data_IF_339144110413
#
_entry.id   IF_339144110413
#
_cell.length_a   1.000
_cell.length_b   1.000
_cell.length_c   1.000
_cell.angle_alpha   90.00
_cell.angle_beta   90.00
_cell.angle_gamma   90.00
#
_symmetry.space_group_name_H-M   'P 1'
#
loop_
_entity.id
_entity.type
_entity.pdbx_description
1 polymer ?
#
# COMPACT_ATOMS: atom_id res chain seq x y z
N UNK A 1 -30.95 2.69 -15.77
CA UNK A 1 -29.62 1.98 -14.84
C UNK A 1 -29.24 1.09 -14.92
N UNK A 2 -29.78 -0.06 -15.96
CA UNK A 2 -28.09 -0.96 -16.77
C UNK A 2 -27.54 -0.21 -17.79
N UNK A 3 -28.40 1.04 -18.30
CA UNK A 3 -27.51 1.45 -19.93
C UNK A 3 -26.13 2.17 -19.19
N UNK A 4 -26.16 3.12 -18.04
CA UNK A 4 -25.20 3.65 -17.93
C UNK A 4 -23.68 3.32 -17.27
N UNK A 5 -24.42 1.59 -16.42
CA UNK A 5 -23.35 1.09 -16.20
C UNK A 5 -22.37 0.37 -17.39
N UNK A 6 -23.52 -0.29 -18.42
CA UNK A 6 -22.32 -1.04 -19.34
C UNK A 6 -21.84 0.48 -20.18
N UNK A 7 -22.34 1.38 -20.31
CA UNK A 7 -21.28 2.42 -20.90
C UNK A 7 -19.94 2.69 -20.22
N UNK A 8 -19.60 2.91 -18.35
CA UNK A 8 -18.73 2.67 -18.19
C UNK A 8 -18.06 1.75 -17.87
N UNK A 9 -18.22 0.27 -17.99
CA UNK A 9 -17.64 -0.41 -18.18
C UNK A 9 -16.83 -0.93 -20.00
N UNK A 10 -17.51 -0.69 -20.82
CA UNK A 10 -16.95 -0.20 -21.91
C UNK A 10 -15.92 0.82 -22.17
N UNK A 11 -16.19 1.75 -21.10
CA UNK A 11 -15.10 2.95 -21.09
C UNK A 11 -13.91 2.51 -20.27
N UNK A 12 -13.93 2.07 -19.38
CA UNK A 12 -12.63 1.13 -18.57
C UNK A 12 -11.77 0.45 -19.19
N UNK A 13 -12.66 -0.54 -20.31
CA UNK A 13 -11.98 -1.75 -21.12
C UNK A 13 -11.69 -0.92 -22.50
N UNK A 14 -12.06 0.07 -23.20
CA UNK A 14 -11.57 0.60 -24.13
C UNK A 14 -10.12 1.98 -23.60
N UNK A 15 -10.24 2.46 -22.32
CA UNK A 15 -8.71 2.29 -21.52
C UNK A 15 -7.67 2.01 -21.71
N UNK A 16 -7.86 1.19 -21.24
CA UNK A 16 -6.95 -0.55 -20.66
C UNK A 16 -6.26 -0.91 -22.26
N UNK A 17 -7.03 -1.30 -22.98
CA UNK A 17 -7.02 -1.54 -24.75
C UNK A 17 -5.55 -0.28 -25.19
N UNK A 18 -6.80 0.69 -25.10
CA UNK A 18 -5.57 1.82 -25.39
C UNK A 18 -4.21 1.76 -24.54
N UNK A 19 -4.16 1.61 -23.29
CA UNK A 19 -2.70 1.30 -22.59
C UNK A 19 -1.89 0.61 -23.48
N UNK A 20 -2.38 -0.69 -23.65
CA UNK A 20 -1.85 -1.53 -24.28
C UNK A 20 -1.36 -1.48 -25.74
N UNK A 21 -2.15 -0.79 -26.25
CA UNK A 21 -1.27 -0.26 -27.89
C UNK A 21 -0.65 0.60 -27.79
N UNK A 22 -1.05 1.81 -26.80
CA UNK A 22 0.13 2.66 -26.49
C UNK A 22 1.46 2.00 -26.27
N UNK A 23 1.72 1.24 -25.15
CA UNK A 23 2.65 0.66 -24.76
C UNK A 23 3.50 -0.35 -26.37
N UNK A 24 2.38 -1.26 -27.29
CA UNK A 24 2.91 -1.43 -28.23
C UNK A 24 3.32 -0.27 -29.48
N UNK A 25 3.47 0.74 -29.41
CA UNK A 25 3.58 1.91 -30.34
C UNK A 25 5.11 2.39 -29.68
N UNK A 26 5.06 2.48 -28.39
CA UNK A 26 6.15 2.20 -27.59
C UNK A 26 7.57 1.88 -28.07
N UNK A 27 7.18 0.35 -27.74
CA UNK A 27 7.68 -0.49 -28.21
C UNK A 27 8.25 -0.86 -29.36
N UNK A 28 7.65 0.04 -30.42
CA UNK A 28 7.96 0.20 -32.09
C UNK A 28 8.37 1.03 -32.26
N UNK A 29 8.06 1.92 -31.77
CA UNK A 29 9.21 3.22 -31.87
C UNK A 29 10.70 2.97 -31.32
N UNK A 30 10.82 2.34 -30.10
CA UNK A 30 12.02 1.84 -29.32
C UNK A 30 12.90 0.87 -30.01
N UNK A 31 11.71 0.10 -31.35
CA UNK A 31 12.98 -0.85 -32.23
C UNK A 31 13.47 0.14 -32.94
N UNK A 32 12.41 0.99 -34.27
CA UNK A 32 13.00 1.77 -34.83
C UNK A 32 14.28 2.66 -34.75
N UNK A 33 14.31 3.38 -33.21
CA UNK A 33 15.41 3.93 -32.78
C UNK A 33 17.41 3.16 -33.30
N UNK A 34 16.56 1.80 -32.38
CA UNK A 34 17.63 1.03 -32.55
C UNK A 34 18.37 0.53 -33.69
N UNK A 35 17.50 1.10 -34.79
CA UNK A 35 18.21 0.52 -36.36
C UNK A 35 18.92 1.82 -36.59
N UNK A 36 19.16 2.93 -36.15
CA UNK A 36 19.59 3.97 -36.93
C UNK A 36 21.60 4.41 -36.54
N UNK A 37 22.03 4.12 -37.18
CA UNK A 37 23.78 3.85 -37.16
C UNK A 37 23.94 5.46 -36.24
N UNK A 38 25.15 5.68 -35.67
CA UNK A 38 25.36 7.14 -34.80
C UNK A 38 25.97 8.07 -35.27
N UNK A 39 24.97 8.97 -35.93
CA UNK A 39 26.10 10.17 -36.44
C UNK A 39 24.46 10.98 -37.31
N UNK A 40 23.77 11.33 -37.24
CA UNK A 40 23.20 12.95 -37.85
C UNK A 40 22.34 13.57 -36.84
N UNK A 41 23.02 14.67 -36.30
CA UNK A 41 22.05 15.76 -35.69
C UNK A 41 21.97 16.72 -36.89
N UNK A 42 20.71 17.21 -36.66
CA UNK A 42 20.01 18.57 -37.37
C UNK A 42 18.97 18.77 -36.95
N UNK A 43 18.46 19.92 -36.21
CA UNK A 43 17.36 20.82 -35.69
C UNK A 43 16.44 21.02 -36.17
N UNK A 44 15.28 21.75 -35.62
CA UNK A 44 14.52 22.63 -36.17
C UNK A 44 12.95 22.56 -37.20
N UNK A 45 12.44 23.28 -36.34
CA UNK A 45 10.57 23.13 -36.60
C UNK A 45 10.41 23.94 -37.97
N UNK A 46 9.28 23.73 -38.37
CA UNK A 46 8.31 24.04 -39.26
C UNK A 46 6.52 23.93 -38.73
N UNK A 47 6.19 24.95 -39.16
CA UNK A 47 4.83 24.79 -38.15
C UNK A 47 3.31 24.65 -39.47
N UNK A 48 2.56 23.57 -39.72
CA UNK A 48 1.15 24.21 -40.59
C UNK A 48 0.62 23.15 -41.58
N UNK A 49 0.03 22.49 -41.25
CA UNK A 49 -1.27 22.31 -41.96
C UNK A 49 -2.08 21.35 -41.60
N UNK A 50 -3.03 21.34 -41.40
CA UNK A 50 -4.31 20.42 -40.50
C UNK A 50 -4.86 20.16 -42.04
N UNK A 51 -5.22 18.18 -42.54
CA UNK A 51 -6.28 18.20 -43.25
C UNK A 51 -6.56 17.14 -43.23
N UNK A 52 -7.59 16.57 -42.84
CA UNK A 52 -8.91 15.44 -42.68
C UNK A 52 -8.35 13.85 -42.51
N UNK A 53 -8.39 13.45 -41.54
CA UNK A 53 -9.06 12.46 -40.97
C UNK A 53 -9.45 11.69 -39.76
N UNK A 54 -9.53 12.50 -39.01
CA UNK A 54 -9.68 12.59 -37.49
C UNK A 54 -10.81 12.07 -36.76
N UNK A 55 -11.76 12.68 -37.33
CA UNK A 55 -13.30 13.35 -36.69
C UNK A 55 -14.33 12.02 -36.37
N UNK A 56 -13.57 10.76 -36.63
CA UNK A 56 -14.58 9.23 -36.35
C UNK A 56 -14.58 8.39 -35.32
N UNK A 57 -13.76 8.54 -34.45
CA UNK A 57 -12.64 7.46 -33.78
C UNK A 57 -12.99 8.79 -32.16
N UNK A 58 -13.02 9.99 -32.17
CA UNK A 58 -13.14 10.17 -31.16
C UNK A 58 -14.49 10.92 -30.43
N UNK A 59 -15.44 9.59 -31.16
CA UNK A 59 -16.75 9.59 -30.72
C UNK A 59 -17.09 8.88 -28.77
N UNK A 60 -16.56 8.39 -28.30
CA UNK A 60 -15.92 7.58 -27.47
C UNK A 60 -15.60 8.56 -26.02
N UNK A 61 -15.70 9.98 -25.93
CA UNK A 61 -15.01 10.54 -24.95
C UNK A 61 -15.84 11.13 -23.87
N UNK A 62 -14.82 10.72 -22.57
CA UNK A 62 -15.21 10.21 -21.44
C UNK A 62 -15.04 11.88 -21.18
N UNK A 63 -16.75 11.86 -20.49
CA UNK A 63 -16.67 13.54 -19.97
C UNK A 63 -15.60 13.71 -18.61
N UNK A 64 -14.78 14.99 -18.79
CA UNK A 64 -13.75 15.00 -17.96
C UNK A 64 -14.29 15.48 -16.80
N UNK A 65 -15.41 15.82 -16.72
CA UNK A 65 -16.21 15.50 -15.11
C UNK A 65 -16.47 14.42 -14.27
N UNK A 66 -16.70 13.92 -15.30
CA UNK A 66 -17.43 12.25 -14.45
C UNK A 66 -16.08 11.72 -14.50
N UNK A 67 -15.08 11.77 -15.07
CA UNK A 67 -13.52 11.38 -14.56
C UNK A 67 -12.87 11.54 -13.45
N UNK A 68 -13.14 13.16 -13.11
CA UNK A 68 -12.59 13.55 -11.81
C UNK A 68 -13.72 12.96 -10.89
N UNK A 69 -14.87 13.56 -11.22
CA UNK A 69 -15.75 12.56 -9.63
C UNK A 69 -15.62 11.26 -9.39
N UNK A 70 -15.01 10.67 -10.53
CA UNK A 70 -15.04 8.87 -10.19
C UNK A 70 -13.36 8.80 -9.19
N UNK A 71 -12.77 9.31 -9.75
CA UNK A 71 -11.11 9.56 -9.26
C UNK A 71 -11.41 10.25 -7.24
N UNK A 72 -12.59 11.29 -7.33
CA UNK A 72 -12.81 12.11 -5.88
C UNK A 72 -13.40 10.68 -5.47
N UNK A 73 -14.40 10.24 -5.10
CA UNK A 73 -15.05 8.64 -4.93
C UNK A 73 -13.84 7.83 -4.44
N UNK A 74 -12.83 7.67 -5.53
CA UNK A 74 -12.10 6.13 -5.19
C UNK A 74 -10.98 7.13 -3.85
N UNK A 75 -10.49 8.18 -4.24
CA UNK A 75 -9.32 8.87 -3.64
C UNK A 75 -10.33 9.04 -1.62
N UNK A 76 -11.92 8.78 -1.76
CA UNK A 76 -12.31 9.16 0.02
C UNK A 76 -12.28 7.69 0.21
N UNK A 77 -12.11 6.72 -0.70
CA UNK A 77 -11.84 5.24 0.05
C UNK A 77 -10.98 4.93 -0.16
N UNK A 78 -9.81 4.94 -1.24
CA UNK A 78 -9.21 3.80 -0.94
C UNK A 78 -7.61 4.76 -0.09
N UNK A 79 -7.92 6.14 -0.26
CA UNK A 79 -6.92 6.55 0.36
C UNK A 79 -6.79 6.40 1.64
N UNK A 80 -8.07 7.01 2.54
CA UNK A 80 -8.05 6.73 3.58
C UNK A 80 -7.52 5.58 4.49
N UNK A 81 -7.82 4.28 3.58
CA UNK A 81 -7.61 2.78 4.41
C UNK A 81 -6.08 2.69 4.39
N UNK A 82 -5.18 2.97 3.15
CA UNK A 82 -3.64 3.19 2.53
C UNK A 82 -3.11 3.92 3.63
N UNK A 83 -3.74 4.84 4.12
CA UNK A 83 -2.86 5.66 4.87
C UNK A 83 -2.84 5.67 6.57
N UNK A 84 -4.09 4.69 6.63
CA UNK A 84 -4.40 3.97 7.91
C UNK A 84 -3.68 2.78 8.00
N UNK A 85 -3.34 1.77 7.18
CA UNK A 85 -2.67 0.87 7.06
C UNK A 85 -0.95 1.41 7.69
N UNK A 86 -0.80 2.51 6.59
CA UNK A 86 0.65 2.68 6.82
C UNK A 86 1.14 4.08 8.20
N UNK A 87 0.08 4.56 8.80
CA UNK A 87 0.30 4.68 9.51
C UNK A 87 0.58 3.78 10.98
N UNK A 88 -0.49 2.65 10.94
CA UNK A 88 -0.25 1.62 11.83
C UNK A 88 1.21 1.21 11.70
N UNK A 89 1.38 0.81 10.04
CA UNK A 89 2.83 0.36 10.29
C UNK A 89 3.86 1.21 10.73
N UNK A 90 3.94 2.42 10.40
CA UNK A 90 5.02 3.39 11.24
C UNK A 90 5.04 3.08 13.22
N UNK A 91 3.73 3.41 13.39
CA UNK A 91 3.00 2.94 15.07
C UNK A 91 4.27 1.64 15.25
N UNK A 92 4.03 0.94 14.82
CA UNK A 92 4.97 -0.67 15.13
C UNK A 92 6.34 -0.15 15.02
N UNK A 93 6.89 0.25 13.93
CA UNK A 93 8.18 0.56 14.17
C UNK A 93 8.42 1.58 15.04
N UNK A 94 7.55 2.52 15.43
CA UNK A 94 7.98 3.20 17.24
C UNK A 94 8.03 2.96 18.30
N UNK A 95 6.84 1.71 18.44
CA UNK A 95 6.61 1.05 19.72
C UNK A 95 7.63 0.10 20.21
N UNK A 96 8.46 -0.28 19.23
CA UNK A 96 9.62 -1.29 19.51
C UNK A 96 10.20 -0.04 20.50
N UNK A 97 10.71 1.59 20.60
CA UNK A 97 11.42 2.01 21.09
C UNK A 97 10.79 2.63 22.49
N UNK A 98 9.64 2.54 22.28
CA UNK A 98 8.58 3.25 23.35
C UNK A 98 8.69 1.79 24.22
N UNK A 99 8.59 0.64 23.71
CA UNK A 99 8.68 -0.73 24.68
C UNK A 99 9.80 -0.90 25.52
N UNK A 100 11.30 -0.59 24.83
CA UNK A 100 12.59 -0.29 25.69
C UNK A 100 12.17 0.75 26.89
N UNK A 101 11.57 1.88 26.74
CA UNK A 101 11.53 2.77 27.65
C UNK A 101 10.47 2.12 29.26
N UNK A 102 9.34 1.08 28.68
CA UNK A 102 8.89 0.53 29.33
C UNK A 102 9.02 -0.78 29.83
N UNK A 103 10.56 -0.73 30.24
CA UNK A 103 11.84 -2.12 30.67
C UNK A 103 11.43 -3.47 29.91
N UNK A 104 11.13 -3.64 28.51
CA UNK A 104 11.56 -4.86 27.63
C UNK A 104 12.84 -5.19 27.84
N UNK A 105 14.07 -4.25 27.73
CA UNK A 105 15.07 -5.11 28.31
C UNK A 105 15.20 -5.54 29.23
N UNK A 106 14.66 -5.08 30.30
CA UNK A 106 14.93 -6.15 31.98
C UNK A 106 13.89 -7.10 32.12
N UNK A 107 12.73 -7.49 31.13
CA UNK A 107 11.72 -8.66 31.69
C UNK A 107 12.43 -9.41 30.02
N UNK A 108 13.40 -9.25 29.09
CA UNK A 108 14.02 -10.14 28.24
C UNK A 108 15.42 -10.48 28.92
N UNK A 109 15.81 -10.35 29.40
CA UNK A 109 17.23 -10.10 30.19
C UNK A 109 18.19 -9.69 29.36
N UNK A 110 17.84 -8.87 28.26
CA UNK A 110 19.20 -8.31 27.19
C UNK A 110 19.51 -7.57 28.04
N UNK A 111 21.38 -7.84 27.21
CA UNK A 111 22.34 -7.19 27.88
C UNK A 111 23.08 -6.39 26.85
N UNK A 112 23.45 -4.91 27.00
CA UNK A 112 24.04 -4.23 25.99
C UNK A 112 23.97 -4.23 24.68
N UNK A 113 24.51 -4.54 23.56
CA UNK A 113 23.90 -4.53 22.16
C UNK A 113 22.48 -5.23 21.44
N UNK A 114 21.82 -6.61 22.30
CA UNK A 114 20.97 -7.26 22.25
C UNK A 114 19.56 -7.09 21.76
N UNK A 115 19.51 -5.19 22.34
CA UNK A 115 18.40 -4.83 21.63
C UNK A 115 18.58 -4.03 20.33
N UNK A 116 19.95 -3.58 19.88
CA UNK A 116 20.28 -3.19 18.65
C UNK A 116 20.76 -4.61 17.71
N UNK A 117 20.12 -5.48 18.07
CA UNK A 117 20.63 -6.86 17.10
C UNK A 117 19.13 -7.26 17.10
N UNK A 118 18.22 -7.20 18.14
CA UNK A 118 16.66 -7.07 17.73
C UNK A 118 16.25 -6.20 16.64
N UNK A 119 16.90 -5.09 16.58
CA UNK A 119 16.14 -4.58 15.38
C UNK A 119 16.95 -4.42 14.08
N UNK A 120 18.14 -4.76 14.25
CA UNK A 120 19.24 -4.97 13.07
C UNK A 120 18.67 -6.05 12.16
N UNK A 121 17.94 -7.39 12.86
CA UNK A 121 17.72 -8.85 12.35
C UNK A 121 16.37 -8.47 11.00
N UNK A 122 15.31 -7.24 11.87
CA UNK A 122 14.39 -6.64 10.72
C UNK A 122 14.52 -6.44 9.32
N UNK A 123 16.00 -5.46 9.30
CA UNK A 123 15.92 -5.09 7.90
C UNK A 123 16.67 -6.41 6.74
N UNK A 124 17.36 -7.26 7.23
CA UNK A 124 17.33 -8.08 6.01
C UNK A 124 16.48 -8.96 5.53
N UNK A 125 15.57 -8.99 6.48
CA UNK A 125 14.22 -10.36 6.12
C UNK A 125 13.29 -8.97 5.32
N UNK A 126 13.31 -7.60 5.71
CA UNK A 126 12.47 -7.15 4.96
C UNK A 126 13.24 -6.91 3.07
N UNK A 127 14.19 -6.46 3.50
CA UNK A 127 14.91 -6.45 2.03
C UNK A 127 14.50 -7.85 1.14
N UNK A 128 15.13 -8.95 1.86
CA UNK A 128 15.27 -10.31 1.22
C UNK A 128 13.29 -10.14 0.58
N UNK A 129 12.54 -9.59 1.00
CA UNK A 129 10.73 -10.62 0.76
C UNK A 129 10.77 -9.18 -0.16
N UNK A 130 10.66 -8.40 0.21
CA UNK A 130 10.51 -6.90 -1.12
C UNK A 130 10.89 -6.88 -2.58
N UNK A 131 11.78 -8.03 -3.09
CA UNK A 131 11.97 -8.39 -4.25
C UNK A 131 10.92 -9.67 -4.74
N UNK A 132 10.87 -10.55 -4.03
CA UNK A 132 9.65 -11.88 -4.24
C UNK A 132 7.73 -11.01 -3.97
N UNK A 133 8.07 -9.95 -2.91
CA UNK A 133 6.30 -10.00 -2.74
C UNK A 133 6.04 -8.91 -4.06
N UNK A 134 6.66 -8.01 -4.70
CA UNK A 134 6.37 -7.18 -6.09
C UNK A 134 6.42 -8.16 -7.12
N UNK A 135 7.24 -9.61 -7.36
CA UNK A 135 6.89 -10.39 -8.34
C UNK A 135 5.19 -11.30 -7.75
N UNK A 136 4.81 -11.29 -6.68
CA UNK A 136 4.12 -11.89 -6.63
C UNK A 136 2.86 -11.38 -6.51
N UNK A 137 3.11 -10.19 -6.36
CA UNK A 137 1.62 -9.10 -6.85
C UNK A 137 0.79 -9.10 -8.43
N UNK A 138 2.39 -9.24 -9.23
CA UNK A 138 1.60 -10.00 -10.74
C UNK A 138 0.95 -11.42 -10.76
N UNK A 139 1.03 -11.92 -9.93
CA UNK A 139 0.45 -13.74 -9.80
C UNK A 139 -1.06 -13.81 -8.86
N UNK A 140 -1.23 -12.77 -8.11
CA UNK A 140 -2.08 -13.38 -6.86
C UNK A 140 -2.64 -11.94 -6.92
N UNK A 141 -3.94 -11.59 -6.84
CA UNK A 141 -4.89 -10.60 -6.45
C UNK A 141 -4.46 -9.74 -5.44
N UNK A 142 -4.05 -8.13 -5.68
CA UNK A 142 -3.35 -7.26 -4.78
C UNK A 142 -3.94 -6.96 -3.34
N UNK A 143 -5.76 -7.57 -3.75
CA UNK A 143 -6.46 -7.27 -2.48
C UNK A 143 -6.53 -8.20 -1.54
N UNK A 144 -6.14 -9.65 -1.95
CA UNK A 144 -5.68 -10.40 -1.14
C UNK A 144 -4.24 -10.64 -0.42
N UNK A 145 -3.67 -10.34 -1.20
CA UNK A 145 -1.99 -10.33 -0.89
C UNK A 145 -2.12 -9.06 0.24
N UNK A 146 -2.23 -7.64 -0.17
CA UNK A 146 -2.15 -6.89 0.75
C UNK A 146 -3.38 -6.92 1.66
N UNK A 147 -4.49 -7.27 2.08
CA UNK A 147 -4.81 -7.82 3.43
C UNK A 147 -4.43 -8.85 4.22
N UNK A 148 -3.63 -10.45 3.09
CA UNK A 148 -3.02 -11.59 3.83
C UNK A 148 -1.82 -10.54 4.65
N UNK A 149 -0.91 -9.93 4.28
CA UNK A 149 0.47 -9.44 4.67
C UNK A 149 -0.27 -8.39 5.72
N UNK A 150 -1.05 -7.79 6.22
CA UNK A 150 -1.76 -6.84 7.24
C UNK A 150 -2.03 -7.95 8.39
N UNK A 151 -2.73 -8.72 8.17
CA UNK A 151 -3.26 -9.96 9.04
C UNK A 151 -2.34 -10.98 9.88
N UNK A 152 -0.91 -10.98 8.64
CA UNK A 152 0.07 -12.37 9.14
C UNK A 152 0.88 -11.29 9.56
N UNK A 153 1.35 -10.18 9.81
CA UNK A 153 1.66 -9.22 10.21
C UNK A 153 0.93 -9.05 11.92
N UNK A 154 -0.30 -8.56 11.57
CA UNK A 154 -0.61 -8.26 12.80
C UNK A 154 -0.92 -9.32 14.08
N UNK A 155 -0.81 -10.38 13.43
CA UNK A 155 -1.52 -11.64 13.85
C UNK A 155 0.36 -11.95 14.91
N UNK A 156 1.81 -11.73 13.61
CA UNK A 156 3.16 -11.57 14.56
C UNK A 156 3.21 -10.59 15.73
N UNK A 157 2.74 -9.37 15.84
CA UNK A 157 2.86 -8.04 16.28
C UNK A 157 1.80 -8.66 17.64
N UNK A 158 0.98 -9.21 17.58
CA UNK A 158 0.14 -9.97 19.20
C UNK A 158 1.03 -11.12 20.13
N UNK A 159 1.71 -12.09 18.82
CA UNK A 159 2.63 -12.88 19.46
C UNK A 159 3.92 -12.34 20.29
N UNK A 160 4.28 -11.35 19.65
CA UNK A 160 5.60 -10.38 19.87
C UNK A 160 5.26 -10.15 21.33
N UNK A 161 4.16 -9.70 21.64
CA UNK A 161 3.90 -9.50 23.33
C UNK A 161 3.06 -10.31 24.11
N UNK A 162 3.16 -11.56 23.88
CA UNK A 162 3.37 -12.94 24.60
C UNK A 162 4.64 -13.49 24.90
N UNK A 163 6.10 -13.04 24.24
CA UNK A 163 7.11 -13.41 24.52
C UNK A 163 7.69 -13.08 25.95
N UNK A 164 8.67 -14.14 26.59
CA UNK A 164 9.23 -14.03 27.59
C UNK A 164 11.12 -14.01 27.51
N UNK A 165 10.94 -14.67 26.17
CA UNK A 165 12.56 -14.64 25.80
C UNK A 165 13.15 -13.92 24.65
N UNK A 166 14.53 -13.55 24.92
CA UNK A 166 15.59 -12.66 24.11
C UNK A 166 15.19 -13.50 22.25
N UNK A 167 15.36 -14.64 22.34
CA UNK A 167 15.23 -15.51 21.02
C UNK A 167 13.62 -15.64 20.72
N UNK A 168 13.09 -15.56 21.68
CA UNK A 168 11.34 -15.57 21.00
C UNK A 168 11.41 -14.33 20.19
N UNK A 169 11.95 -13.28 20.73
CA UNK A 169 11.64 -11.58 20.39
C UNK A 169 12.22 -11.42 19.11
N UNK A 170 13.57 -12.36 18.97
CA UNK A 170 14.83 -12.21 17.63
C UNK A 170 13.87 -12.74 16.73
N UNK A 171 12.98 -13.99 17.10
CA UNK A 171 12.45 -14.45 15.88
C UNK A 171 11.16 -14.11 15.71
N UNK A 172 10.43 -13.48 16.21
CA UNK A 172 9.00 -12.63 16.06
C UNK A 172 9.84 -11.45 14.92
N UNK A 173 10.86 -11.10 15.29
CA UNK A 173 11.19 -9.95 14.36
C UNK A 173 11.47 -10.12 12.88
N UNK A 174 12.11 -11.22 12.60
CA UNK A 174 12.41 -11.88 11.78
C UNK A 174 11.05 -12.22 10.84
N UNK A 175 10.00 -13.11 11.74
CA UNK A 175 8.85 -13.16 11.01
C UNK A 175 8.22 -11.70 10.61
N UNK A 176 8.24 -10.83 11.31
CA UNK A 176 7.88 -9.54 11.11
C UNK A 176 8.50 -8.77 10.05
N UNK A 177 9.66 -8.73 9.93
CA UNK A 177 10.37 -8.24 9.04
C UNK A 177 9.68 -9.16 7.46
N UNK A 178 9.76 -10.39 7.58
CA UNK A 178 8.90 -10.84 6.31
C UNK A 178 7.51 -10.71 6.03
N UNK A 179 6.94 -10.60 6.68
CA UNK A 179 5.23 -9.92 6.57
C UNK A 179 5.26 -8.12 6.01
N UNK A 180 5.90 -7.59 6.81
CA UNK A 180 6.25 -6.29 6.23
C UNK A 180 6.81 -5.73 5.17
N UNK A 181 7.83 -6.97 4.43
CA UNK A 181 8.69 -6.29 3.46
C UNK A 181 7.87 -5.97 2.23
N UNK A 182 6.78 -6.93 2.16
CA UNK A 182 5.82 -6.46 0.71
C UNK A 182 5.18 -5.11 0.71
N UNK A 183 4.49 -4.71 1.89
CA UNK A 183 3.68 -3.69 1.95
C UNK A 183 3.75 -2.63 1.41
N UNK A 184 4.99 -1.98 1.52
CA UNK A 184 5.49 -0.64 1.16
C UNK A 184 5.54 -0.86 -0.55
N UNK A 185 5.74 -1.44 -1.06
CA UNK A 185 6.00 -1.62 -2.47
C UNK A 185 5.08 -1.73 -3.16
N UNK A 186 4.22 -2.69 -1.67
CA UNK A 186 2.45 -3.22 -2.61
C UNK A 186 1.64 -2.14 -2.81
N UNK A 187 1.73 -0.88 -1.81
CA UNK A 187 0.55 -0.27 -1.50
C UNK A 187 0.78 0.85 -2.78
N UNK A 188 2.31 1.29 -3.29
CA UNK A 188 2.77 2.36 -4.33
C UNK A 188 2.00 1.41 -5.69
N UNK A 189 2.65 -0.09 -5.45
CA UNK A 189 2.07 -0.91 -6.70
C UNK A 189 0.28 -0.59 -7.21
N UNK A 190 -0.22 -0.88 -6.16
CA UNK A 190 -1.52 -0.62 -6.12
C UNK A 190 -1.85 0.69 -6.89
N UNK A 191 -1.50 1.76 -6.14
CA UNK A 191 -2.06 3.43 -6.00
C UNK A 191 -1.53 3.40 -7.59
N UNK A 192 -0.45 2.75 -8.48
CA UNK A 192 -0.38 2.90 -9.75
C UNK A 192 -1.28 2.71 -11.18
N UNK A 193 -1.63 1.60 -10.39
CA UNK A 193 -2.61 0.18 -10.76
C UNK A 193 -4.40 1.37 -11.02
N UNK A 194 -4.86 2.06 -10.31
CA UNK A 194 -5.99 2.73 -9.80
C UNK A 194 -6.21 4.23 -10.30
N UNK A 195 -4.92 5.13 -10.48
CA UNK A 195 -4.69 6.21 -10.93
C UNK A 195 -4.04 6.57 -12.07
N UNK A 196 -3.76 7.77 -12.62
CA UNK A 196 -3.01 8.24 -13.91
C UNK A 196 -1.49 8.72 -13.51
N UNK A 197 -0.81 8.51 -13.89
CA UNK A 197 0.73 8.61 -13.58
C UNK A 197 0.84 9.97 -12.95
N UNK A 198 0.39 11.22 -13.93
CA UNK A 198 0.24 12.25 -13.61
C UNK A 198 -0.16 12.69 -11.68
N UNK A 199 -0.98 11.45 -11.64
CA UNK A 199 -1.67 12.38 -10.28
C UNK A 199 -1.41 11.09 -9.31
N UNK A 200 -0.81 10.23 -9.02
CA UNK A 200 -0.24 8.94 -8.45
C UNK A 200 0.98 10.01 -7.57
N UNK A 201 1.42 11.01 -7.52
CA UNK A 201 2.66 11.37 -6.81
C UNK A 201 2.14 12.14 -5.73
N UNK A 202 1.01 12.79 -5.85
CA UNK A 202 0.58 13.80 -4.59
C UNK A 202 -0.05 12.59 -3.50
N UNK A 203 -0.87 11.72 -4.39
CA UNK A 203 -1.12 10.67 -3.37
C UNK A 203 -0.41 9.98 -2.91
N UNK A 204 0.97 9.43 -3.22
CA UNK A 204 1.73 8.68 -2.59
C UNK A 204 2.32 9.55 -1.22
N UNK A 205 2.68 10.93 -1.86
CA UNK A 205 2.88 11.65 -0.86
C UNK A 205 2.37 12.01 0.70
N UNK A 206 1.01 12.05 0.50
CA UNK A 206 0.22 11.96 1.37
C UNK A 206 0.10 10.96 1.91
N UNK A 207 -0.24 9.72 1.46
CA UNK A 207 0.12 8.20 1.97
C UNK A 207 1.61 8.08 2.95
N UNK A 208 2.56 8.79 2.14
CA UNK A 208 4.13 8.85 2.89
C UNK A 208 3.73 9.83 4.36
N UNK A 209 2.98 10.76 4.25
CA UNK A 209 3.08 12.12 5.50
C UNK A 209 2.29 11.44 6.76
N UNK A 210 1.28 10.08 6.81
CA UNK A 210 0.65 9.45 7.26
C UNK A 210 1.77 8.79 8.48
N UNK A 211 3.40 8.76 7.89
CA UNK A 211 4.63 8.10 8.52
C UNK A 211 4.64 9.01 9.70
N UNK A 212 5.05 10.66 9.44
CA UNK A 212 5.18 11.86 10.42
C UNK A 212 4.38 11.62 11.33
N UNK A 213 2.62 11.29 10.93
CA UNK A 213 1.72 11.65 11.87
C UNK A 213 2.33 10.69 12.89
N UNK A 214 2.03 9.40 12.64
CA UNK A 214 2.19 8.22 13.40
C UNK A 214 3.23 8.50 14.17
N UNK A 215 4.69 9.05 14.12
CA UNK A 215 6.01 9.18 14.78
C UNK A 215 5.39 10.24 16.09
N UNK A 216 4.65 11.35 15.38
CA UNK A 216 3.71 12.12 16.68
C UNK A 216 2.96 11.73 17.37
N UNK A 217 2.07 11.03 17.42
CA UNK A 217 1.45 10.20 17.67
C UNK A 217 1.79 9.07 18.67
N UNK A 218 2.89 8.08 18.16
CA UNK A 218 2.73 6.81 18.78
C UNK A 218 3.61 6.76 20.32
N UNK A 219 4.07 7.82 20.25
CA UNK A 219 4.39 7.65 22.00
C UNK A 219 3.54 8.33 23.10
N UNK A 220 2.16 8.61 22.18
CA UNK A 220 1.38 9.34 22.87
C UNK A 220 0.47 8.08 23.61
N UNK A 221 0.20 7.50 21.84
CA UNK A 221 -0.41 6.49 22.42
C UNK A 221 0.41 5.10 23.49
N UNK A 222 1.76 4.96 22.86
CA UNK A 222 2.03 3.96 24.20
C UNK A 222 2.47 4.45 25.47
N UNK A 223 2.33 6.04 25.78
CA UNK A 223 1.91 6.42 27.36
C UNK A 223 0.62 6.29 27.66
N UNK A 224 -0.39 6.72 27.12
CA UNK A 224 -2.06 6.08 27.57
C UNK A 224 -1.74 4.62 27.61
N UNK A 225 -0.96 3.69 26.38
CA UNK A 225 -1.35 2.01 27.07
C UNK A 225 -0.27 1.60 28.04
N UNK A 226 0.80 2.10 28.47
CA UNK A 226 1.76 1.68 29.47
C UNK A 226 1.16 2.10 30.57
N UNK A 227 0.43 2.85 30.82
CA UNK A 227 -0.81 2.82 31.93
C UNK A 227 -2.04 1.71 32.66
N UNK A 228 -1.66 0.66 31.92
CA UNK A 228 -2.10 -0.51 32.01
C UNK A 228 -0.95 -1.34 32.42
N UNK A 229 0.46 -1.27 32.78
CA UNK A 229 1.10 -1.41 33.19
C UNK A 229 0.61 -2.83 34.84
N UNK A 230 1.00 -4.00 35.03
CA UNK A 230 0.38 -4.77 36.06
C UNK A 230 -1.06 -4.77 35.90
N UNK A 231 -1.66 -5.12 34.69
CA UNK A 231 -3.07 -5.52 34.52
C UNK A 231 -2.68 -6.66 33.91
N UNK A 232 -3.44 -7.98 34.46
CA UNK A 232 -3.17 -9.46 33.95
C UNK A 232 -1.33 -9.93 34.35
N UNK A 233 -1.00 -9.29 35.19
CA UNK A 233 0.09 -9.56 35.48
C UNK A 233 1.74 -9.39 34.39
N UNK A 234 0.95 -8.62 33.30
CA UNK A 234 2.10 -8.43 32.31
C UNK A 234 2.28 -7.06 32.52
N UNK A 235 3.91 -6.63 31.81
CA UNK A 235 4.40 -5.43 31.62
C UNK A 235 4.00 -4.13 30.48
N UNK A 236 3.66 -3.11 30.97
CA UNK A 236 3.37 -2.37 29.82
C UNK A 236 3.73 -2.34 28.03
N UNK A 237 4.89 -2.88 28.08
CA UNK A 237 5.25 -3.29 26.68
C UNK A 237 4.74 -4.24 25.98
N UNK A 238 4.31 -5.29 26.96
CA UNK A 238 3.51 -6.37 26.11
C UNK A 238 2.33 -6.17 25.51
N UNK A 239 1.49 -4.61 26.39
CA UNK A 239 0.10 -4.45 26.20
C UNK A 239 0.18 -3.26 24.65
N UNK A 240 1.68 -3.09 24.82
CA UNK A 240 1.33 -2.05 23.68
C UNK A 240 1.30 -2.66 22.23
N UNK A 241 2.24 -4.06 22.27
CA UNK A 241 2.56 -5.07 20.95
C UNK A 241 0.88 -5.32 20.76
N UNK A 242 0.19 -6.15 22.18
CA UNK A 242 -0.61 -6.72 21.70
C UNK A 242 -2.13 -5.50 21.15
N UNK A 243 -2.30 -4.98 22.16
CA UNK A 243 -3.61 -3.78 21.62
C UNK A 243 -3.56 -3.02 20.23
N UNK A 244 -1.86 -2.69 20.17
CA UNK A 244 -1.87 -2.27 18.50
C UNK A 244 -1.58 -3.77 17.47
N UNK A 245 -1.35 -5.17 17.60
CA UNK A 245 -1.58 -6.06 17.20
C UNK A 245 -3.20 -6.15 16.79
N UNK A 246 -4.14 -5.96 17.72
CA UNK A 246 -5.25 -6.44 17.37
C UNK A 246 -6.32 -4.99 16.36
N UNK A 247 -5.31 -3.66 17.04
CA UNK A 247 -5.84 -2.63 16.51
C UNK A 247 -5.96 -2.80 14.60
N UNK A 248 -4.37 -3.35 14.69
CA UNK A 248 -4.08 -3.44 12.71
C UNK A 248 -4.66 -4.73 12.25
N UNK A 249 -5.22 -5.93 13.36
CA UNK A 249 -6.26 -7.22 12.84
C UNK A 249 -7.42 -6.24 12.24
N UNK A 250 -7.90 -5.59 13.03
CA UNK A 250 -9.12 -4.95 12.48
C UNK A 250 -9.29 -4.41 11.40
N UNK A 251 -8.00 -3.33 11.63
CA UNK A 251 -8.38 -2.53 10.25
C UNK A 251 -7.50 -3.73 9.19
N UNK A 252 -7.04 -4.32 9.13
CA UNK A 252 -6.32 -5.59 8.32
C UNK A 252 -7.98 -6.34 7.52
N UNK A 253 -8.99 -6.76 9.06
CA UNK A 253 -10.56 -7.65 8.25
C UNK A 253 -10.81 -6.27 7.81
N UNK A 254 -11.27 -5.22 7.64
CA UNK A 254 -12.07 -3.74 7.43
C UNK A 254 -11.41 -3.84 5.84
N UNK A 255 -9.94 -3.69 5.72
CA UNK A 255 -9.05 -3.62 4.56
C UNK A 255 -9.54 -4.24 3.33
N UNK A 256 -10.24 -5.71 3.88
CA UNK A 256 -10.28 -6.81 3.07
C UNK A 256 -11.84 -6.55 2.02
N UNK A 257 -12.95 -5.69 2.47
CA UNK A 257 -14.17 -5.51 2.57
C UNK A 257 -13.93 -4.11 1.57
N UNK A 258 -13.04 -3.10 2.38
CA UNK A 258 -12.81 -1.97 1.39
C UNK A 258 -11.77 -2.10 0.46
N UNK A 259 -11.08 -2.68 0.31
CA UNK A 259 -9.85 -2.29 -0.96
C UNK A 259 -10.57 -3.70 -1.84
N UNK A 260 -11.24 -2.95 -3.26
CA UNK A 260 -11.54 -3.96 -4.45
C UNK A 260 -10.26 -4.42 -5.25
N UNK A 261 -11.20 -5.86 -5.49
CA UNK A 261 -10.30 -6.35 -6.77
C UNK A 261 -10.01 -5.22 -8.55
N UNK A 262 -9.20 -5.90 -8.77
CA UNK A 262 -8.97 -5.13 -10.25
C UNK A 262 -9.79 -4.63 -10.76
N UNK A 263 -10.21 -3.48 -11.44
CA UNK A 263 -10.83 -2.85 -12.48
C UNK A 263 -11.73 -4.03 -13.33
N UNK A 264 -10.74 -4.97 -13.78
CA UNK A 264 -10.94 -6.08 -15.03
C UNK A 264 -11.68 -7.09 -14.21
N UNK A 265 -11.85 -6.62 -12.87
CA UNK A 265 -12.73 -8.11 -12.30
C UNK A 265 -13.08 -7.70 -11.22
N UNK A 266 -14.94 -7.34 -11.73
CA UNK A 266 -15.95 -6.85 -10.85
C UNK A 266 -16.68 -7.89 -10.11
N UNK A 267 -15.98 -7.97 -8.75
CA UNK A 267 -16.44 -8.86 -7.90
C UNK A 267 -17.55 -8.11 -7.23
N UNK A 268 -18.85 -8.90 -6.44
CA UNK A 268 -19.66 -8.21 -6.15
C UNK A 268 -19.80 -7.32 -4.91
N UNK A 269 -18.94 -7.57 -4.01
CA UNK A 269 -18.50 -6.46 -3.18
C UNK A 269 -18.25 -5.09 -3.16
N UNK A 270 -17.72 -5.11 -4.36
CA UNK A 270 -17.27 -3.05 -4.72
C UNK A 270 -19.14 -2.91 -4.99
N UNK A 271 -19.98 -3.63 -5.01
CA UNK A 271 -21.71 -3.27 -5.87
C UNK A 271 -22.13 -3.20 -4.47
N UNK A 272 -22.19 -3.94 -3.23
CA UNK A 272 -22.66 -4.19 -1.89
C UNK A 272 -22.50 -2.38 -1.36
N UNK A 273 -20.83 -2.27 -1.61
CA UNK A 273 -20.68 -1.15 -0.35
C UNK A 273 -20.48 0.28 -1.26
N UNK A 274 -20.84 0.29 -2.58
CA UNK A 274 -20.93 1.25 -3.45
C UNK A 274 -22.35 1.66 -3.21
N UNK A 275 -23.00 1.03 -3.18
CA UNK A 275 -25.07 0.74 -2.83
C UNK A 275 -25.46 1.20 -1.68
N UNK A 276 -24.32 1.23 -0.94
CA UNK A 276 -24.80 1.87 0.53
C UNK A 276 -24.37 2.63 1.22
N UNK A 277 -23.32 2.96 0.55
CA UNK A 277 -22.74 4.83 0.79
C UNK A 277 -22.75 5.69 -0.51
N UNK A 278 -23.79 5.42 -1.43
CA UNK A 278 -24.58 5.94 -3.07
C UNK A 278 -25.59 6.35 -3.13
N UNK A 279 -26.80 6.09 -1.86
CA UNK A 279 -27.92 6.66 -1.14
C UNK A 279 -27.87 7.29 -0.45
#
# INVERSE_FOLDING_TARGET
MSTTLHRISSGVLAGLQYYDEEERISEGHNRMSSRVPDGIQIYEEEKMSESHCGDSIAATGFDDAATKELIRKLDLRLIPILATIYLVCFLDRANVGNARLEGLEKDLHMTGLDYNIALSVFFPFYIAVGVPSNMMMKKVRPNIWLTGMVLFWSIIMVCTGLVHDFAGFLVARCFLGIAEGGLYPGVVYYITMWYPRNECGFRIALFFSMATAAGAFGGLFARGISDMSGVGGRNGWSWIFIIEGLLTFCVGCISYWVIGDYPNKYTTSFHIIFHIYCM
#
